data_IF_768110238819
#
_entry.id   IF_768110238819
#
_cell.length_a   1.000
_cell.length_b   1.000
_cell.length_c   1.000
_cell.angle_alpha   90.00
_cell.angle_beta   90.00
_cell.angle_gamma   90.00
#
_symmetry.space_group_name_H-M   'P 1'
#
loop_
_entity.id
_entity.type
_entity.pdbx_description
1 polymer ?
#
# COMPACT_ATOMS: atom_id res chain seq x y z
N UNK A 1 -13.85 -47.46 -23.32
CA UNK A 1 -13.50 -47.19 -22.04
C UNK A 1 -12.72 -46.10 -21.40
N UNK A 2 -13.36 -45.10 -20.80
CA UNK A 2 -12.95 -44.27 -19.74
C UNK A 2 -12.19 -44.56 -18.93
N UNK A 3 -10.98 -44.39 -18.46
CA UNK A 3 -10.13 -44.78 -17.53
C UNK A 3 -10.35 -43.64 -16.59
N UNK A 4 -10.48 -43.66 -15.33
CA UNK A 4 -10.12 -42.61 -13.85
C UNK A 4 -8.78 -41.53 -14.59
N UNK A 5 -8.29 -42.10 -14.92
CA UNK A 5 -7.27 -41.22 -14.92
C UNK A 5 -7.03 -40.42 -16.27
N UNK A 6 -7.87 -40.49 -17.02
CA UNK A 6 -8.15 -39.26 -18.07
C UNK A 6 -8.97 -37.93 -17.52
N UNK A 7 -10.00 -38.34 -16.69
CA UNK A 7 -10.84 -36.95 -15.59
C UNK A 7 -10.05 -36.13 -14.99
N UNK A 8 -8.73 -37.01 -14.56
CA UNK A 8 -7.31 -35.93 -13.39
C UNK A 8 -6.62 -35.42 -14.10
N UNK A 9 -6.47 -35.54 -15.67
CA UNK A 9 -5.56 -34.44 -16.11
C UNK A 9 -6.74 -33.53 -17.18
N UNK A 10 -8.00 -33.51 -17.15
CA UNK A 10 -8.88 -32.66 -17.48
C UNK A 10 -9.47 -31.68 -16.57
N UNK A 11 -9.19 -31.87 -15.23
CA UNK A 11 -9.38 -31.00 -13.93
C UNK A 11 -8.32 -30.16 -13.73
N UNK A 12 -6.90 -30.50 -14.09
CA UNK A 12 -6.03 -29.77 -13.74
C UNK A 12 -5.83 -28.41 -14.67
N UNK A 13 -6.48 -28.18 -15.87
CA UNK A 13 -6.30 -27.59 -16.74
C UNK A 13 -7.46 -26.33 -16.70
N UNK A 14 -8.24 -26.57 -16.07
CA UNK A 14 -9.26 -25.48 -15.66
C UNK A 14 -9.55 -25.00 -14.42
N UNK A 15 -8.16 -24.75 -13.62
CA UNK A 15 -8.03 -24.18 -12.38
C UNK A 15 -6.96 -22.90 -12.29
N UNK A 16 -6.00 -22.98 -14.29
CA UNK A 16 -5.34 -22.01 -14.73
C UNK A 16 -6.02 -20.74 -14.63
N UNK A 17 -7.66 -20.21 -15.39
CA UNK A 17 -8.11 -19.36 -15.73
C UNK A 17 -9.16 -18.44 -14.51
N UNK A 18 -8.59 -18.82 -13.04
CA UNK A 18 -9.19 -18.75 -12.08
C UNK A 18 -7.80 -17.91 -11.50
N UNK A 19 -7.33 -16.89 -11.63
CA UNK A 19 -6.57 -16.15 -11.17
C UNK A 19 -7.35 -14.33 -10.49
N UNK A 20 -7.41 -14.80 -9.14
CA UNK A 20 -7.85 -13.54 -8.04
C UNK A 20 -7.23 -12.66 -9.17
N UNK A 21 -7.27 -11.45 -9.94
CA UNK A 21 -7.38 -10.32 -10.25
C UNK A 21 -6.92 -9.55 -9.33
N UNK A 22 -5.66 -9.35 -8.70
CA UNK A 22 -5.09 -8.73 -7.38
C UNK A 22 -5.32 -7.58 -7.85
N UNK A 23 -5.97 -7.24 -6.76
CA UNK A 23 -7.04 -5.49 -6.92
C UNK A 23 -5.40 -5.04 -6.96
N UNK A 24 -5.83 -3.39 -8.09
CA UNK A 24 -4.80 -2.97 -8.24
C UNK A 24 -4.34 -1.86 -6.91
N UNK A 25 -3.10 -2.10 -6.51
CA UNK A 25 -2.58 -1.39 -5.25
C UNK A 25 -2.76 0.21 -5.09
N UNK A 26 -3.52 0.61 -4.51
CA UNK A 26 -3.74 1.72 -4.42
C UNK A 26 -2.11 2.32 -4.54
N UNK A 27 -2.36 3.00 -5.31
CA UNK A 27 -1.42 4.51 -5.69
C UNK A 27 -0.99 5.13 -4.93
N UNK A 28 0.67 5.45 -4.51
CA UNK A 28 0.53 6.72 -3.60
C UNK A 28 0.26 6.62 -1.96
N UNK A 29 0.14 5.40 -1.42
CA UNK A 29 -0.12 4.67 -0.38
C UNK A 29 2.08 4.09 -0.23
N UNK A 30 2.39 4.37 1.18
CA UNK A 30 3.45 3.32 1.65
C UNK A 30 2.93 2.01 1.80
N UNK A 31 3.34 1.23 1.77
CA UNK A 31 2.85 -0.75 2.35
C UNK A 31 4.31 -1.28 2.52
N UNK A 32 3.99 -2.41 3.16
CA UNK A 32 5.33 -3.34 3.39
C UNK A 32 5.20 -4.70 3.08
N UNK A 33 6.58 -5.06 2.35
CA UNK A 33 6.84 -6.37 1.23
C UNK A 33 8.04 -6.45 2.19
N UNK A 34 8.57 -7.98 2.48
CA UNK A 34 9.28 -8.52 2.87
C UNK A 34 10.17 -7.93 4.21
N UNK A 35 9.00 -7.12 4.93
CA UNK A 35 10.03 -6.73 6.05
C UNK A 35 10.06 -4.79 5.61
N UNK A 36 9.97 -4.29 4.85
CA UNK A 36 10.78 -2.80 4.22
C UNK A 36 9.24 -2.14 3.48
N UNK A 37 9.46 -1.11 3.86
CA UNK A 37 8.64 -0.45 3.22
C UNK A 37 9.15 0.08 1.65
N UNK A 38 7.71 0.23 1.25
CA UNK A 38 7.40 0.33 -0.85
C UNK A 38 6.27 1.21 -0.72
N UNK A 39 6.43 2.28 -1.56
CA UNK A 39 6.06 2.73 -1.81
C UNK A 39 6.02 2.90 -3.68
N UNK A 40 4.89 2.34 -4.01
CA UNK A 40 4.23 2.36 -5.62
C UNK A 40 5.34 1.15 -6.18
N UNK A 41 5.15 -0.05 -5.46
CA UNK A 41 6.17 -1.11 -6.07
C UNK A 41 7.88 -0.50 -5.70
N UNK A 42 8.34 0.55 -5.21
CA UNK A 42 9.91 1.06 -5.28
C UNK A 42 10.34 1.04 -3.25
N UNK A 43 11.42 0.98 -3.33
CA UNK A 43 12.01 0.58 -2.00
C UNK A 43 11.94 2.23 -1.23
N UNK A 44 11.41 2.73 -0.12
CA UNK A 44 10.81 4.02 0.39
C UNK A 44 11.64 3.34 1.63
N UNK A 45 12.15 4.63 2.16
CA UNK A 45 13.13 4.98 3.64
C UNK A 45 12.61 6.45 4.28
N UNK A 46 12.07 6.42 4.87
CA UNK A 46 11.35 7.51 5.89
C UNK A 46 12.60 8.55 6.13
N UNK A 47 12.29 9.47 5.90
CA UNK A 47 13.07 10.12 6.62
C UNK A 47 12.45 11.76 6.97
N UNK A 48 12.73 12.41 8.09
CA UNK A 48 11.94 13.22 8.71
C UNK A 48 11.71 13.24 9.56
N UNK A 49 11.23 14.49 10.89
CA UNK A 49 11.38 15.12 12.04
C UNK A 49 9.99 14.76 12.61
N UNK A 50 10.08 14.87 14.15
CA UNK A 50 9.01 14.69 14.96
C UNK A 50 8.25 15.91 15.34
N UNK A 51 7.37 16.40 14.99
CA UNK A 51 6.65 17.88 14.94
C UNK A 51 5.18 17.69 15.71
N UNK A 52 5.53 17.02 17.02
CA UNK A 52 4.21 16.95 17.71
C UNK A 52 2.94 17.97 17.72
N UNK A 53 3.40 19.06 17.92
CA UNK A 53 2.87 20.34 17.79
C UNK A 53 1.78 21.03 16.51
N UNK A 54 2.69 20.12 15.37
CA UNK A 54 2.13 20.72 14.22
C UNK A 54 1.11 20.87 13.58
N UNK A 55 0.09 19.93 14.11
CA UNK A 55 -1.37 19.93 13.74
C UNK A 55 -2.23 21.11 14.86
N UNK A 56 -1.36 21.49 16.17
CA UNK A 56 -1.61 22.76 16.61
C UNK A 56 -1.56 24.07 15.89
N UNK A 57 -0.60 24.17 15.77
CA UNK A 57 -0.02 25.32 14.27
C UNK A 57 -0.79 25.15 13.22
N UNK A 58 -1.35 24.41 12.50
CA UNK A 58 -2.27 24.29 11.47
C UNK A 58 -3.78 24.85 11.76
N UNK A 59 -3.96 24.53 12.93
CA UNK A 59 -5.18 25.05 13.43
C UNK A 59 -5.77 26.44 12.84
N UNK A 60 -7.29 26.44 12.67
CA UNK A 60 -7.55 28.02 12.22
C UNK A 60 -7.98 28.59 13.60
N UNK A 61 -8.01 28.17 14.12
CA UNK A 61 -8.61 28.73 15.63
C UNK A 61 -7.61 30.11 16.22
N UNK A 62 -7.56 30.67 17.58
CA UNK A 62 -6.75 30.99 18.23
C UNK A 62 -5.32 30.95 18.52
N UNK A 63 -5.28 29.08 18.28
CA UNK A 63 -4.06 28.38 18.94
C UNK A 63 -3.47 27.96 17.69
N UNK A 64 -3.71 28.44 16.12
CA UNK A 64 -2.92 28.28 15.08
C UNK A 64 -1.56 29.66 15.05
N UNK A 65 -1.15 28.84 14.13
CA UNK A 65 0.38 29.87 13.42
C UNK A 65 0.75 29.37 12.68
N UNK A 66 -0.36 29.34 10.95
CA UNK A 66 0.29 28.71 10.06
C UNK A 66 1.31 29.18 9.01
N UNK A 67 1.54 30.48 9.38
CA UNK A 67 2.85 31.63 9.06
C UNK A 67 4.67 30.63 9.98
N UNK A 68 3.75 30.10 10.87
CA UNK A 68 5.11 29.36 11.94
C UNK A 68 5.29 28.04 11.19
N UNK A 69 3.93 27.84 11.04
CA UNK A 69 3.82 26.16 10.35
C UNK A 69 4.98 25.97 9.38
N UNK A 70 4.72 26.88 8.32
CA UNK A 70 5.14 27.08 6.89
C UNK A 70 6.68 27.21 7.05
N UNK A 71 7.19 27.98 8.20
CA UNK A 71 8.59 28.08 8.68
C UNK A 71 9.62 26.63 8.77
N UNK A 72 8.14 25.90 9.27
CA UNK A 72 9.14 24.45 10.45
C UNK A 72 9.34 23.56 9.18
N UNK A 73 8.63 23.45 8.27
CA UNK A 73 8.12 22.83 6.87
C UNK A 73 9.57 22.94 5.92
#
# INVERSE_FOLDING_TARGET
MLSRRHLMVAGAAAMAAGGARAAERAKGFVTVRDGHLTLDGKPYRFVGANLWYGAWLGSPGKTGDRARLGREL
#
